data_IF_055021986249
#
_entry.id   IF_055021986249
#
_cell.length_a   1.000
_cell.length_b   1.000
_cell.length_c   1.000
_cell.angle_alpha   90.00
_cell.angle_beta   90.00
_cell.angle_gamma   90.00
#
_symmetry.space_group_name_H-M   'P 1'
#
loop_
_entity.id
_entity.type
_entity.pdbx_description
1 polymer ?
#
# COMPACT_ATOMS: atom_id res chain seq x y z
N UNK A 1 14.64 -20.03 7.66
CA UNK A 1 14.12 -20.06 6.49
C UNK A 1 15.63 -19.79 5.99
N UNK A 2 16.78 -18.99 5.96
CA UNK A 2 18.21 -18.92 5.25
C UNK A 2 18.92 -20.24 5.21
N UNK A 3 19.07 -20.45 6.29
CA UNK A 3 20.23 -21.95 5.97
C UNK A 3 19.71 -22.88 5.39
N UNK A 4 17.92 -22.94 4.72
CA UNK A 4 17.42 -24.28 4.34
C UNK A 4 17.62 -23.52 2.68
N UNK A 5 17.55 -22.27 2.44
CA UNK A 5 17.87 -21.42 0.98
C UNK A 5 17.06 -20.72 0.31
N UNK A 6 16.06 -20.81 1.85
CA UNK A 6 14.67 -19.73 1.71
C UNK A 6 14.80 -18.39 1.78
N UNK A 7 14.01 -17.54 0.90
CA UNK A 7 13.91 -16.06 1.40
C UNK A 7 12.23 -15.72 2.11
N UNK A 8 12.67 -14.28 2.84
CA UNK A 8 11.79 -14.25 3.69
C UNK A 8 11.47 -13.18 3.25
N UNK A 9 10.19 -12.47 3.23
CA UNK A 9 9.84 -11.05 2.90
C UNK A 9 8.34 -11.32 3.82
N UNK A 10 8.36 -9.90 4.11
CA UNK A 10 7.05 -9.75 5.44
C UNK A 10 5.75 -8.57 4.95
N UNK A 11 4.99 -8.36 5.75
CA UNK A 11 4.46 -7.48 5.07
C UNK A 11 5.13 -6.20 5.32
N UNK A 12 4.21 -5.08 5.10
CA UNK A 12 4.67 -3.46 5.04
C UNK A 12 3.74 -3.06 5.18
N UNK A 13 2.66 -2.43 6.26
CA UNK A 13 1.68 -1.65 6.14
C UNK A 13 2.09 -0.18 6.23
N UNK A 14 2.33 0.36 5.34
CA UNK A 14 2.51 1.45 4.97
C UNK A 14 1.68 2.58 5.11
N UNK A 15 0.46 2.76 4.94
CA UNK A 15 -0.44 3.85 5.03
C UNK A 15 -1.03 4.03 6.53
N UNK A 16 -0.77 3.51 7.28
CA UNK A 16 -1.65 3.54 8.86
C UNK A 16 -0.82 2.55 9.70
N UNK A 17 -1.25 2.63 10.67
CA UNK A 17 -1.28 2.34 11.94
C UNK A 17 -2.15 1.82 12.90
N UNK A 18 -2.29 1.00 14.06
CA UNK A 18 -3.57 0.82 14.55
C UNK A 18 -3.78 1.99 15.39
N UNK A 19 -5.07 2.43 16.11
CA UNK A 19 -5.37 3.53 16.80
C UNK A 19 -4.67 3.20 18.28
N UNK A 20 -3.89 2.58 18.74
CA UNK A 20 -3.11 2.07 20.06
C UNK A 20 -1.47 2.01 19.67
N UNK A 21 -1.20 2.73 18.88
CA UNK A 21 -0.05 2.72 18.29
C UNK A 21 0.73 4.10 19.35
N UNK A 22 1.74 3.82 19.90
CA UNK A 22 2.35 5.19 20.28
C UNK A 22 2.49 6.49 20.16
N UNK A 23 2.47 6.62 18.51
CA UNK A 23 2.38 7.51 17.70
C UNK A 23 1.32 8.24 17.74
N UNK A 24 0.42 7.72 17.79
CA UNK A 24 -1.34 7.65 17.52
C UNK A 24 -1.49 8.35 18.87
N UNK A 25 -1.47 7.91 19.55
CA UNK A 25 -1.91 8.03 21.27
C UNK A 25 -1.20 9.48 21.29
N UNK A 26 0.39 9.53 21.18
CA UNK A 26 0.76 10.98 21.39
C UNK A 26 0.63 12.09 20.98
N UNK A 27 -0.01 11.97 19.21
CA UNK A 27 -0.34 12.55 18.59
C UNK A 27 -1.61 13.34 18.92
N UNK A 28 -3.05 12.40 19.33
CA UNK A 28 -3.92 12.73 20.13
C UNK A 28 -3.99 13.64 20.94
N UNK A 29 -2.97 13.36 21.90
CA UNK A 29 -2.95 13.86 23.91
C UNK A 29 -2.37 15.42 22.93
N UNK A 30 -1.26 15.37 22.28
CA UNK A 30 -0.53 16.84 22.42
C UNK A 30 -0.27 17.07 20.16
N UNK A 31 -1.28 17.67 20.14
CA UNK A 31 -1.45 18.36 18.20
C UNK A 31 -0.03 18.92 18.73
N UNK A 32 0.87 20.09 19.38
CA UNK A 32 1.51 20.47 19.20
C UNK A 32 3.05 19.97 19.06
N UNK A 33 2.61 18.49 19.55
CA UNK A 33 4.04 17.84 19.94
C UNK A 33 4.60 17.09 19.22
N UNK A 34 5.58 16.30 19.22
CA UNK A 34 6.36 15.97 17.68
C UNK A 34 6.12 15.00 17.30
N UNK A 35 5.00 14.27 17.53
CA UNK A 35 4.00 13.11 16.79
C UNK A 35 2.44 14.13 16.33
N UNK A 36 2.28 15.27 16.53
CA UNK A 36 1.18 16.05 16.52
C UNK A 36 0.41 15.92 15.21
N UNK A 37 1.35 15.84 13.82
CA UNK A 37 0.69 16.04 12.54
C UNK A 37 1.67 15.11 11.97
N UNK A 38 1.57 13.39 12.89
CA UNK A 38 1.95 12.36 11.71
C UNK A 38 0.70 11.50 11.60
N UNK A 39 -0.23 12.08 11.72
CA UNK A 39 -1.76 11.44 11.28
C UNK A 39 -2.40 12.58 10.73
N UNK A 40 -3.19 12.31 9.28
CA UNK A 40 -4.55 13.21 9.18
C UNK A 40 -5.17 13.63 9.58
N UNK A 41 -4.88 14.76 9.83
CA UNK A 41 -5.92 15.16 11.28
C UNK A 41 -7.00 16.65 10.30
N UNK A 42 -8.41 16.98 11.27
CA UNK A 42 -9.15 18.22 10.42
C UNK A 42 -10.29 18.30 11.32
N UNK A 43 -10.48 19.34 11.01
CA UNK A 43 -11.46 20.03 12.17
C UNK A 43 -13.15 19.68 11.52
N UNK A 44 -13.18 19.37 10.86
CA UNK A 44 -14.02 18.79 9.87
C UNK A 44 -14.10 17.60 9.41
N UNK A 45 -15.13 17.00 8.76
CA UNK A 45 -15.00 15.55 8.28
C UNK A 45 -15.57 15.83 6.70
N UNK A 46 -15.21 17.21 6.08
CA UNK A 46 -15.90 17.72 4.91
C UNK A 46 -14.63 17.61 3.89
N UNK A 47 -13.67 17.35 3.57
CA UNK A 47 -12.62 16.85 3.26
C UNK A 47 -12.38 15.59 2.25
N UNK A 48 -11.80 15.77 1.43
CA UNK A 48 -11.40 14.01 0.50
C UNK A 48 -13.12 13.44 0.13
N UNK A 49 -14.06 14.49 -0.21
CA UNK A 49 -15.15 13.44 -0.48
C UNK A 49 -15.35 12.75 -1.34
N UNK A 50 -14.39 13.02 -2.48
CA UNK A 50 -14.60 12.28 -3.82
C UNK A 50 -13.55 10.81 -3.32
N UNK A 51 -13.26 10.50 -2.64
CA UNK A 51 -12.65 9.31 -1.57
C UNK A 51 -13.60 8.44 -1.67
N UNK A 52 -13.65 7.42 -2.24
CA UNK A 52 -14.43 6.33 -1.88
C UNK A 52 -14.25 5.60 -0.37
N UNK A 53 -15.21 5.08 0.59
CA UNK A 53 -15.27 4.13 1.59
C UNK A 53 -15.11 3.00 0.89
N UNK A 54 -14.18 2.09 1.08
CA UNK A 54 -13.69 0.97 1.03
C UNK A 54 -14.75 -0.19 1.59
N UNK A 55 -14.60 -0.23 2.84
CA UNK A 55 -15.11 -1.05 4.01
C UNK A 55 -16.78 -0.83 3.82
N UNK A 56 -17.04 -0.34 2.90
CA UNK A 56 -18.57 -0.21 2.98
C UNK A 56 -20.24 -0.65 4.18
N UNK A 57 -19.53 -1.99 4.33
CA UNK A 57 -20.47 -2.79 5.32
C UNK A 57 -20.24 -2.76 6.66
N UNK A 58 -19.06 -1.74 6.66
CA UNK A 58 -18.65 -1.75 8.24
C UNK A 58 -18.33 -0.16 8.85
N UNK A 59 -18.01 0.48 7.34
CA UNK A 59 -17.63 1.68 7.91
C UNK A 59 -18.69 2.75 6.81
N UNK A 60 -19.00 3.94 7.57
CA UNK A 60 -20.04 4.98 7.00
C UNK A 60 -19.00 6.09 6.52
N UNK A 61 -18.04 6.36 7.47
CA UNK A 61 -17.12 7.41 6.62
C UNK A 61 -15.85 7.00 6.53
N UNK A 62 -14.75 7.88 6.03
CA UNK A 62 -13.41 7.43 5.80
C UNK A 62 -13.03 8.84 6.87
N UNK A 63 -13.55 9.42 7.73
CA UNK A 63 -13.38 10.29 9.37
C UNK A 63 -13.93 9.75 10.56
N UNK A 64 -13.31 9.85 11.43
CA UNK A 64 -14.09 9.27 12.63
C UNK A 64 -13.56 10.59 13.81
N UNK A 65 -14.38 10.97 14.67
CA UNK A 65 -13.85 12.04 15.91
C UNK A 65 -13.50 11.49 16.90
N UNK A 66 -12.57 11.94 17.19
CA UNK A 66 -11.44 11.40 18.32
C UNK A 66 -11.85 12.92 19.09
N UNK A 67 -12.50 12.59 20.80
CA UNK A 67 -13.02 12.84 21.64
C UNK A 67 -11.89 13.74 22.22
N UNK A 68 -10.58 13.13 22.35
CA UNK A 68 -9.39 13.60 23.13
C UNK A 68 -8.86 14.59 22.92
N UNK A 69 -8.65 14.59 21.31
CA UNK A 69 -8.19 15.57 20.44
C UNK A 69 -9.12 16.81 20.02
N UNK A 70 -10.61 16.10 19.85
CA UNK A 70 -11.57 16.94 19.24
C UNK A 70 -11.14 17.48 18.09
N UNK A 71 -10.86 16.73 17.02
CA UNK A 71 -10.85 16.92 15.61
C UNK A 71 -11.27 15.37 15.30
N UNK A 72 -11.39 15.28 13.77
CA UNK A 72 -11.13 14.00 12.96
C UNK A 72 -10.43 13.64 12.48
N UNK A 73 -9.68 12.35 12.53
CA UNK A 73 -8.63 11.88 11.84
C UNK A 73 -9.44 10.89 10.91
N UNK A 74 -8.45 11.02 9.86
CA UNK A 74 -8.61 10.04 8.32
C UNK A 74 -7.94 8.93 8.73
N UNK A 75 -9.05 7.79 7.88
CA UNK A 75 -8.94 6.24 7.74
C UNK A 75 -9.17 5.58 6.43
N UNK A 76 -8.36 5.40 5.57
CA UNK A 76 -9.02 4.84 4.19
C UNK A 76 -9.53 3.31 4.06
N UNK A 77 -9.36 2.91 5.50
CA UNK A 77 -9.76 1.74 5.89
C UNK A 77 -10.82 1.60 6.99
N UNK A 78 -10.18 1.03 8.38
CA UNK A 78 -10.81 0.94 9.51
C UNK A 78 -11.02 1.80 10.45
N UNK A 79 -11.77 2.03 10.83
CA UNK A 79 -11.45 3.32 11.78
C UNK A 79 -10.81 3.41 13.00
N UNK A 80 -10.15 1.88 13.48
CA UNK A 80 -8.92 1.78 14.18
C UNK A 80 -7.67 2.01 13.55
N UNK A 81 -7.78 2.52 12.39
CA UNK A 81 -6.40 1.83 11.50
C UNK A 81 -6.43 3.94 11.12
N UNK A 82 -6.01 4.82 11.86
CA UNK A 82 -5.62 6.40 11.60
C UNK A 82 -4.66 6.17 10.78
N UNK A 83 -4.76 6.68 9.45
CA UNK A 83 -3.85 6.74 8.17
C UNK A 83 -2.54 7.87 8.77
N UNK A 84 -1.23 7.52 8.24
CA UNK A 84 -0.31 8.41 8.57
C UNK A 84 -0.20 9.40 7.69
N UNK A 85 -0.12 10.38 7.84
CA UNK A 85 0.39 11.94 7.36
C UNK A 85 1.92 12.03 6.08
N UNK A 86 2.05 10.94 5.10
CA UNK A 86 2.76 11.35 4.18
C UNK A 86 3.24 12.86 3.89
N UNK A 87 2.79 13.82 3.81
CA UNK A 87 2.79 14.97 3.75
C UNK A 87 4.29 15.68 4.88
N UNK A 88 4.11 15.03 5.67
CA UNK A 88 4.97 15.36 6.99
C UNK A 88 6.40 14.63 6.84
N UNK A 89 7.66 14.98 6.69
CA UNK A 89 8.90 14.51 6.16
C UNK A 89 8.83 13.56 7.40
N UNK A 90 9.12 14.15 8.24
CA UNK A 90 9.20 13.32 10.26
C UNK A 90 8.47 12.07 9.64
N UNK A 91 7.01 11.98 8.94
CA UNK A 91 6.52 10.15 8.96
C UNK A 91 7.81 9.66 7.75
N UNK A 92 7.62 10.40 7.15
CA UNK A 92 8.71 9.51 5.63
C UNK A 92 9.92 8.84 6.38
N UNK A 93 10.62 9.58 7.46
CA UNK A 93 12.08 9.70 8.11
C UNK A 93 11.53 8.33 9.04
N UNK A 94 10.64 8.20 9.73
CA UNK A 94 10.29 7.42 10.41
C UNK A 94 9.87 5.62 10.03
N UNK A 95 9.15 6.16 8.91
CA UNK A 95 8.73 4.97 8.02
C UNK A 95 9.75 4.33 7.47
N UNK A 96 11.29 5.17 7.17
CA UNK A 96 12.40 4.71 6.09
C UNK A 96 13.05 4.13 7.53
N UNK A 97 13.26 4.41 8.95
CA UNK A 97 13.56 3.84 10.32
C UNK A 97 13.28 2.22 10.46
N UNK A 98 11.55 2.51 10.10
CA UNK A 98 11.01 1.13 10.32
C UNK A 98 11.32 -0.16 9.20
N UNK A 99 11.95 0.41 7.88
CA UNK A 99 12.35 -0.68 6.52
C UNK A 99 13.37 -0.81 7.45
N UNK A 100 14.50 0.28 7.56
CA UNK A 100 15.71 -0.55 7.98
C UNK A 100 16.21 -1.43 8.76
N UNK A 101 15.33 -0.95 10.48
CA UNK A 101 14.82 -2.19 11.32
C UNK A 101 14.81 -3.41 10.74
N UNK A 102 13.75 -3.65 10.04
CA UNK A 102 13.54 -4.62 9.77
C UNK A 102 14.97 -6.02 8.31
N UNK A 103 15.06 -4.77 7.21
CA UNK A 103 16.15 -5.22 6.82
C UNK A 103 17.09 -5.13 7.70
N UNK A 104 17.84 -4.88 8.63
CA UNK A 104 18.91 -5.12 9.30
C UNK A 104 18.96 -6.66 10.35
N UNK A 105 17.48 -6.78 10.88
CA UNK A 105 17.21 -8.12 10.90
C UNK A 105 17.25 -9.12 10.14
N UNK A 106 17.57 -8.41 8.88
CA UNK A 106 17.95 -10.01 8.17
C UNK A 106 16.91 -10.60 6.66
N UNK A 107 15.51 -9.63 6.91
CA UNK A 107 14.60 -10.24 5.73
C UNK A 107 15.19 -9.69 4.27
N UNK A 108 14.45 -10.67 3.40
CA UNK A 108 14.95 -10.51 2.19
C UNK A 108 13.93 -9.03 1.16
N UNK A 109 13.08 -8.50 1.76
CA UNK A 109 12.11 -7.37 1.19
C UNK A 109 10.81 -8.08 1.99
N UNK A 110 10.01 -6.75 1.40
CA UNK A 110 8.81 -6.65 1.68
C UNK A 110 7.36 -6.66 1.05
N UNK A 111 6.43 -7.34 1.02
CA UNK A 111 5.19 -6.53 0.64
C UNK A 111 4.56 -5.35 0.97
N UNK A 112 4.63 -4.27 0.55
CA UNK A 112 4.14 -2.79 0.49
C UNK A 112 2.57 -3.03 0.31
N UNK A 113 2.03 -3.07 1.61
CA UNK A 113 0.91 -2.98 1.99
C UNK A 113 -0.04 -1.65 1.26
N UNK A 114 -1.17 -1.41 0.69
CA UNK A 114 -2.03 -0.62 0.55
C UNK A 114 -1.29 0.64 -0.04
N UNK A 115 -0.41 0.63 -0.88
CA UNK A 115 0.37 1.60 -1.39
C UNK A 115 -0.39 2.68 -2.18
N UNK A 116 -1.49 2.39 -3.39
CA UNK A 116 -2.55 3.87 -3.67
C UNK A 116 -3.06 4.25 -2.54
N UNK A 117 -2.88 4.51 -1.74
CA UNK A 117 -3.58 5.41 -0.24
C UNK A 117 -2.91 6.05 0.40
N UNK A 118 -1.63 6.43 -0.07
CA UNK A 118 -0.87 6.89 1.08
C UNK A 118 -0.70 8.27 1.01
N UNK A 119 -1.25 9.10 -0.20
CA UNK A 119 -1.23 10.68 -0.43
C UNK A 119 -3.06 11.11 -0.39
N UNK A 120 -3.61 11.62 0.69
CA UNK A 120 -4.60 12.56 0.12
C UNK A 120 -4.75 14.21 -0.31
N UNK A 121 -5.07 14.20 -1.36
CA UNK A 121 -5.37 15.89 -1.64
C UNK A 121 -6.99 15.83 -2.06
N UNK A 122 -7.25 16.86 -1.93
CA UNK A 122 -7.99 17.69 -2.07
C UNK A 122 -8.72 17.47 -3.92
N UNK A 123 -10.30 17.61 -3.72
CA UNK A 123 -10.76 17.18 -5.19
C UNK A 123 -9.77 16.34 -5.97
N UNK A 124 -9.69 14.89 -5.65
CA UNK A 124 -9.13 13.58 -5.89
C UNK A 124 -9.78 12.11 -5.22
N UNK A 125 -9.62 11.02 -5.45
CA UNK A 125 -9.95 10.16 -4.91
C UNK A 125 -9.23 9.56 -4.03
N UNK A 126 -7.96 10.06 -3.70
CA UNK A 126 -7.02 9.88 -3.29
C UNK A 126 -6.32 8.28 -3.59
N UNK A 127 -6.11 8.23 -4.35
CA UNK A 127 -5.87 6.78 -4.93
C UNK A 127 -4.87 6.90 -5.88
N UNK A 128 -3.60 6.41 -5.87
CA UNK A 128 -2.12 6.35 -7.30
C UNK A 128 -1.99 8.02 -7.37
N UNK A 129 -1.58 8.30 -6.33
CA UNK A 129 -1.33 10.18 -6.58
C UNK A 129 0.40 10.61 -6.79
N UNK A 130 0.60 11.27 -7.38
CA UNK A 130 1.79 11.24 -7.44
C UNK A 130 3.01 11.24 -6.61
N UNK A 131 2.30 11.70 -5.53
CA UNK A 131 3.44 11.74 -4.23
C UNK A 131 3.30 10.25 -3.42
N UNK A 132 2.75 9.53 -3.73
CA UNK A 132 2.78 8.35 -3.59
C UNK A 132 4.50 7.32 -4.45
N UNK A 133 3.80 7.99 -5.78
CA UNK A 133 5.49 7.39 -7.06
C UNK A 133 6.66 8.04 -5.86
N UNK A 134 7.09 9.64 -5.94
CA UNK A 134 7.81 10.11 -5.40
C UNK A 134 8.03 9.68 -4.19
N UNK A 135 7.45 8.59 -3.16
CA UNK A 135 7.65 7.93 -1.96
C UNK A 135 8.61 6.68 -2.55
N UNK A 136 8.00 6.55 -2.82
CA UNK A 136 8.55 4.68 -3.93
C UNK A 136 9.49 4.97 -4.34
N UNK A 137 9.82 6.11 -5.11
CA UNK A 137 11.27 6.55 -6.10
C UNK A 137 12.16 6.28 -4.76
N UNK A 138 11.94 6.85 -3.85
CA UNK A 138 12.66 7.28 -2.71
C UNK A 138 13.05 6.09 -1.47
N UNK A 139 11.72 5.60 -1.42
CA UNK A 139 11.95 3.90 -0.77
C UNK A 139 13.16 3.10 -1.77
N UNK A 140 12.88 2.89 -3.54
CA UNK A 140 13.35 1.66 -3.69
C UNK A 140 14.91 2.34 -4.20
N UNK A 141 15.41 3.39 -3.88
CA UNK A 141 16.91 3.97 -4.01
C UNK A 141 17.38 3.95 -2.43
N UNK A 142 16.60 3.98 -1.46
CA UNK A 142 17.32 3.95 0.17
C UNK A 142 17.23 2.15 -0.22
N UNK A 143 16.52 1.41 -0.41
CA UNK A 143 16.87 -0.14 -0.28
C UNK A 143 17.93 -0.69 -0.90
N UNK A 144 17.88 -0.46 -2.37
CA UNK A 144 18.97 -0.49 -3.49
C UNK A 144 20.05 -0.07 -3.00
N UNK A 145 20.49 0.62 -2.47
CA UNK A 145 22.01 1.42 -1.90
C UNK A 145 22.23 0.83 -0.76
N UNK A 146 21.40 0.87 0.11
CA UNK A 146 21.77 0.42 1.73
C UNK A 146 21.98 -1.22 1.10
N UNK A 147 20.44 -1.92 1.16
CA UNK A 147 20.85 -2.89 1.45
C UNK A 147 20.33 -3.65 -0.58
N UNK A 148 21.27 -4.29 -1.24
CA UNK A 148 21.49 -4.61 -2.44
C UNK A 148 20.90 -6.13 -2.40
N UNK A 149 20.04 -6.56 -3.23
CA UNK A 149 19.45 -7.55 -3.61
C UNK A 149 17.96 -7.92 -2.50
N UNK A 150 17.57 -6.93 -1.62
CA UNK A 150 16.27 -6.62 -1.41
C UNK A 150 14.89 -6.74 -2.44
N UNK A 151 13.82 -7.28 -1.71
CA UNK A 151 12.48 -6.94 -2.83
C UNK A 151 11.49 -5.95 -2.21
N UNK A 152 10.94 -5.54 -2.90
CA UNK A 152 9.53 -4.38 -2.50
C UNK A 152 8.58 -5.22 -3.89
N UNK A 153 7.62 -5.83 -2.99
CA UNK A 153 6.54 -6.01 -3.76
C UNK A 153 5.10 -5.43 -3.72
N UNK A 154 4.44 -4.70 -4.63
CA UNK A 154 3.27 -3.59 -4.48
C UNK A 154 2.34 -4.74 -4.33
N UNK A 155 1.34 -4.14 -3.20
CA UNK A 155 -0.08 -4.43 -3.22
C UNK A 155 -0.87 -3.08 -3.59
N UNK A 156 -0.86 -3.05 -5.09
CA UNK A 156 -2.11 -2.03 -6.05
C UNK A 156 -3.36 -3.40 -6.48
N UNK A 157 -4.16 -3.09 -5.88
CA UNK A 157 -5.30 -3.78 -6.13
C UNK A 157 -6.28 -2.95 -7.24
N UNK A 158 -5.44 -2.87 -8.42
CA UNK A 158 -6.15 -2.16 -9.51
C UNK A 158 -5.91 -2.22 -11.22
N UNK A 159 -6.44 -2.05 -11.73
CA UNK A 159 -6.04 -2.83 -13.02
C UNK A 159 -4.86 -2.88 -13.51
N UNK A 160 -4.45 -3.70 -14.50
CA UNK A 160 -2.72 -3.77 -14.98
C UNK A 160 -2.54 -2.24 -15.41
N UNK A 161 -3.07 -1.81 -16.54
CA UNK A 161 -2.65 -0.69 -16.44
C UNK A 161 -1.89 0.68 -15.73
N UNK A 162 -3.14 0.53 -14.48
CA UNK A 162 -2.35 1.27 -13.55
C UNK A 162 -1.53 0.81 -12.35
N UNK A 163 -1.70 -0.29 -12.32
CA UNK A 163 -0.74 -1.09 -11.33
C UNK A 163 0.61 -1.02 -12.24
N UNK A 164 1.13 -0.83 -13.38
CA UNK A 164 2.29 -0.96 -14.36
C UNK A 164 2.73 0.27 -13.94
N UNK A 165 2.34 1.32 -13.21
CA UNK A 165 2.93 2.57 -12.94
C UNK A 165 3.94 2.23 -11.53
N UNK A 166 3.41 1.46 -10.78
CA UNK A 166 3.91 0.87 -9.32
C UNK A 166 5.77 0.36 -9.92
N UNK A 167 6.03 -0.05 -11.12
CA UNK A 167 6.89 -0.60 -11.72
C UNK A 167 8.21 0.41 -11.87
N UNK A 168 7.56 1.99 -11.60
CA UNK A 168 8.33 3.04 -12.28
C UNK A 168 8.82 3.09 -13.93
N UNK A 169 9.76 3.49 -13.91
CA UNK A 169 10.65 3.33 -15.59
C UNK A 169 12.01 3.14 -14.72
N UNK A 170 13.17 2.99 -16.12
CA UNK A 170 14.49 2.58 -15.96
C UNK A 170 15.21 3.77 -15.21
N UNK A 171 15.05 4.91 -15.69
CA UNK A 171 15.58 5.76 -14.79
C UNK A 171 14.91 6.06 -13.80
N UNK A 172 13.42 5.84 -13.29
CA UNK A 172 12.55 5.94 -11.57
C UNK A 172 12.24 5.27 -11.74
N UNK A 173 13.08 3.74 -10.89
CA UNK A 173 12.45 2.58 -10.38
C UNK A 173 11.63 2.80 -9.39
N UNK A 174 10.54 1.88 -9.07
CA UNK A 174 10.15 1.92 -7.84
C UNK A 174 9.89 0.51 -7.68
N UNK A 175 9.05 -0.39 -7.68
CA UNK A 175 9.15 -1.79 -7.02
C UNK A 175 9.05 -2.90 -7.66
N UNK A 176 9.87 -3.56 -7.38
CA UNK A 176 10.74 -4.44 -8.40
C UNK A 176 9.69 -5.96 -8.46
N UNK A 177 8.27 -5.46 -7.77
CA UNK A 177 7.32 -6.71 -8.26
C UNK A 177 6.19 -6.21 -8.01
N UNK A 178 5.04 -6.29 -8.91
CA UNK A 178 3.78 -6.00 -8.71
C UNK A 178 2.82 -6.97 -8.50
N UNK A 179 1.39 -7.54 -7.60
CA UNK A 179 0.87 -8.70 -7.46
C UNK A 179 0.06 -8.17 -9.17
N UNK A 180 -0.38 -9.25 -9.52
CA UNK A 180 -1.10 -9.21 -10.84
C UNK A 180 -2.81 -9.73 -10.41
N UNK A 181 -3.39 -9.04 -9.77
CA UNK A 181 -4.94 -9.35 -9.58
C UNK A 181 -5.57 -10.38 -10.24
N UNK A 182 -5.94 -9.17 -11.61
CA UNK A 182 -6.61 -9.98 -12.21
C UNK A 182 -6.67 -11.52 -12.85
N UNK A 183 -5.41 -12.12 -13.16
CA UNK A 183 -5.35 -13.19 -13.38
C UNK A 183 -6.03 -14.19 -12.41
N UNK A 184 -5.56 -14.10 -11.13
CA UNK A 184 -6.35 -14.73 -10.55
C UNK A 184 -7.48 -15.63 -10.33
N UNK A 185 -8.85 -14.66 -10.66
CA UNK A 185 -10.33 -15.14 -10.69
C UNK A 185 -9.88 -15.80 -12.67
N UNK A 186 -9.44 -15.20 -13.54
CA UNK A 186 -9.34 -15.46 -14.45
C UNK A 186 -8.89 -17.58 -14.27
N UNK A 187 -7.44 -17.66 -13.63
CA UNK A 187 -7.47 -18.92 -13.29
C UNK A 187 -8.61 -19.80 -13.02
N UNK A 188 -9.19 -19.78 -11.96
CA UNK A 188 -10.74 -20.31 -11.92
C UNK A 188 -11.61 -20.47 -12.67
N UNK A 189 -11.96 -19.50 -13.19
CA UNK A 189 -13.06 -19.36 -13.94
C UNK A 189 -12.18 -20.17 -15.21
N UNK A 190 -11.65 -20.41 -16.05
CA UNK A 190 -10.60 -21.17 -16.44
C UNK A 190 -11.10 -22.91 -16.29
N UNK A 191 -10.40 -22.72 -15.38
CA UNK A 191 -10.35 -24.43 -14.81
C UNK A 191 -11.96 -24.90 -14.62
N UNK A 192 -12.74 -24.23 -14.28
CA UNK A 192 -13.97 -24.36 -14.31
C UNK A 192 -15.18 -24.50 -15.69
N UNK A 193 -14.73 -23.67 -16.58
CA UNK A 193 -15.18 -23.66 -17.68
C UNK A 193 -14.58 -24.77 -18.74
N UNK A 194 -13.43 -25.37 -18.45
CA UNK A 194 -12.02 -25.74 -19.34
C UNK A 194 -11.98 -25.03 -20.41
N UNK A 195 -11.90 -23.31 -20.44
CA UNK A 195 -11.36 -22.43 -21.52
C UNK A 195 -10.15 -21.67 -21.08
N UNK A 196 -8.95 -21.99 -22.36
CA UNK A 196 -8.19 -21.07 -21.36
C UNK A 196 -8.18 -19.48 -22.01
N UNK A 197 -9.32 -19.40 -23.11
CA UNK A 197 -9.95 -17.83 -23.38
C UNK A 197 -9.18 -16.22 -22.18
N UNK A 198 -10.24 -16.94 -21.25
CA UNK A 198 -10.08 -15.69 -20.07
C UNK A 198 -8.48 -15.91 -19.31
N UNK A 199 -7.86 -16.18 -19.90
CA UNK A 199 -6.49 -16.34 -19.12
C UNK A 199 -5.51 -15.41 -20.13
N UNK A 200 -5.63 -16.63 -21.60
CA UNK A 200 -4.94 -15.68 -22.23
C UNK A 200 -5.55 -13.74 -23.17
N UNK A 201 -7.01 -14.05 -22.51
CA UNK A 201 -7.18 -12.21 -23.14
C UNK A 201 -6.44 -11.40 -21.90
N UNK A 202 -6.74 -12.26 -20.68
CA UNK A 202 -5.99 -11.14 -19.38
C UNK A 202 -4.34 -10.86 -19.87
N UNK A 203 -3.72 -12.11 -20.32
CA UNK A 203 -2.30 -11.94 -20.66
C UNK A 203 -1.97 -11.13 -21.66
N UNK A 204 -2.87 -11.26 -22.64
CA UNK A 204 -2.64 -10.57 -23.88
C UNK A 204 -3.08 -8.76 -23.73
N UNK A 205 -3.74 -8.89 -22.61
CA UNK A 205 -4.10 -7.00 -22.15
C UNK A 205 -2.81 -6.93 -21.26
N UNK A 206 -2.06 -7.26 -20.58
CA UNK A 206 -1.40 -7.31 -19.69
C UNK A 206 -0.36 -6.13 -20.11
N UNK A 207 0.01 -5.10 -19.76
CA UNK A 207 1.50 -3.82 -20.46
C UNK A 207 2.72 -4.80 -20.16
N UNK A 208 3.60 -4.28 -20.63
CA UNK A 208 5.12 -4.54 -20.76
C UNK A 208 5.58 -3.49 -19.70
N UNK A 209 6.56 -4.55 -18.74
CA UNK A 209 6.82 -4.00 -17.82
C UNK A 209 8.47 -3.24 -17.90
N UNK A 210 9.18 -2.98 -17.04
CA UNK A 210 10.58 -2.64 -17.29
C UNK A 210 11.56 -3.88 -16.77
N UNK A 211 12.64 -3.76 -17.68
CA UNK A 211 13.96 -4.83 -17.49
C UNK A 211 14.03 -4.98 -16.03
N UNK A 212 14.19 -5.90 -15.00
CA UNK A 212 14.28 -6.54 -14.11
C UNK A 212 13.26 -6.68 -13.23
N UNK A 213 12.13 -5.97 -13.35
CA UNK A 213 10.94 -6.41 -12.68
C UNK A 213 10.29 -7.17 -13.13
N UNK A 214 9.26 -7.90 -12.10
CA UNK A 214 8.36 -9.04 -11.90
C UNK A 214 6.83 -9.10 -11.75
N UNK A 215 5.65 -9.36 -12.68
CA UNK A 215 4.69 -9.66 -12.60
C UNK A 215 4.85 -10.68 -11.24
N UNK A 216 3.41 -10.70 -10.08
CA UNK A 216 3.23 -11.58 -9.00
C UNK A 216 2.20 -12.32 -9.20
N UNK A 217 2.17 -13.58 -9.36
CA UNK A 217 0.82 -14.07 -9.98
C UNK A 217 0.84 -15.11 -8.55
N UNK A 218 -1.02 -14.84 -8.39
CA UNK A 218 -1.17 -15.87 -6.86
C UNK A 218 -2.41 -16.62 -6.51
N UNK A 219 -2.70 -17.76 -6.75
CA UNK A 219 -3.93 -18.27 -6.55
C UNK A 219 -4.96 -17.87 -5.41
N UNK A 220 -4.50 -17.57 -4.54
CA UNK A 220 -5.06 -17.01 -3.49
C UNK A 220 -4.29 -16.23 -2.13
N UNK A 221 -5.05 -15.57 -1.33
CA UNK A 221 -3.99 -14.74 -0.53
C UNK A 221 -5.15 -14.46 1.06
N UNK A 222 -4.91 -13.45 1.82
CA UNK A 222 -5.62 -13.22 3.04
C UNK A 222 -7.23 -12.77 2.65
N UNK A 223 -6.82 -11.94 1.77
CA UNK A 223 -8.12 -11.18 1.56
C UNK A 223 -9.01 -11.39 0.18
N UNK A 224 -8.44 -11.91 -0.63
CA UNK A 224 -8.99 -12.36 -2.33
C UNK A 224 -8.76 -13.82 -2.01
N UNK A 225 -9.93 -14.42 -2.17
CA UNK A 225 -10.98 -15.72 -2.23
C UNK A 225 -12.85 -15.14 -2.21
N UNK A 226 -13.23 -14.31 -3.22
CA UNK A 226 -14.56 -14.26 -3.11
C UNK A 226 -15.09 -14.69 -4.06
N UNK A 227 -16.15 -15.27 -3.93
CA UNK A 227 -16.92 -15.97 -5.75
C UNK A 227 -17.28 -14.53 -6.51
N UNK A 228 -17.18 -13.42 -5.64
CA UNK A 228 -17.23 -12.33 -6.21
C UNK A 228 -16.09 -11.75 -7.69
N UNK A 229 -15.04 -12.50 -7.79
CA UNK A 229 -14.41 -11.94 -8.33
C UNK A 229 -13.99 -13.19 -9.22
N UNK A 230 -14.98 -14.45 -9.82
CA UNK A 230 -14.49 -15.00 -10.60
C UNK A 230 -16.02 -15.24 -11.51
#
# INVERSE_FOLDING_TARGET
>A
AHARGLRVITDLPLNHTSDQHPWFQASREDPEGPYGDFYVWSDTDEKYQDARIIFVDTEVSNWTFDPVRRQFFWHRFFSHQPDLNFENPKVVEAVFDVVKFWLDMGIDGFRADAIPYLIEEEGTNCENLPGTHDFLVKLREMVDREYPGRVIVAEANQMPHEVVEYFGTEESPECHMCFHFPIMPRIYYSLRDQKAAPIVSTMANTPQIPRGTQWGTFLRNHDELTLEMV
#
